data_IF_491988696916
#
_entry.id   IF_491988696916
#
_cell.length_a   1.000
_cell.length_b   1.000
_cell.length_c   1.000
_cell.angle_alpha   90.00
_cell.angle_beta   90.00
_cell.angle_gamma   90.00
#
_symmetry.space_group_name_H-M   'P 1'
#
loop_
_entity.id
_entity.type
_entity.pdbx_description
1 polymer ?
#
# COMPACT_ATOMS: atom_id res chain seq x y z
N UNK A 1 5.74 -3.76 34.70
CA UNK A 1 5.24 -3.36 33.32
C UNK A 1 5.61 -2.49 32.63
N UNK A 2 6.27 -1.53 32.08
CA UNK A 2 6.63 -0.31 31.72
C UNK A 2 5.35 0.92 31.67
N UNK A 3 4.40 0.09 30.36
CA UNK A 3 3.34 0.61 29.26
C UNK A 3 1.78 0.08 30.29
N UNK A 4 1.90 -0.74 31.06
CA UNK A 4 0.54 -0.99 31.70
C UNK A 4 -0.02 0.20 32.70
N UNK A 5 -1.40 0.34 32.82
CA UNK A 5 -0.88 1.27 33.78
C UNK A 5 -1.89 0.94 34.98
N UNK A 6 -2.03 1.75 36.09
CA UNK A 6 -3.00 1.05 36.96
C UNK A 6 -4.29 0.55 36.82
N UNK A 7 -5.18 0.98 35.53
CA UNK A 7 -6.29 0.07 35.57
C UNK A 7 -6.13 -1.23 34.22
N UNK A 8 -5.00 -1.68 34.97
CA UNK A 8 -4.98 -3.24 33.82
C UNK A 8 -4.71 -2.82 32.33
N UNK A 9 -4.32 -1.51 31.85
CA UNK A 9 -4.75 -1.68 30.22
C UNK A 9 -3.55 -0.48 29.80
N UNK A 10 -3.48 -0.88 28.12
CA UNK A 10 -2.62 -0.46 27.69
C UNK A 10 -2.94 1.02 27.17
N UNK A 11 -2.69 2.53 27.18
CA UNK A 11 -3.01 3.75 26.53
C UNK A 11 -1.70 3.98 25.51
N UNK A 12 -2.42 4.27 24.08
CA UNK A 12 -1.27 4.41 23.23
C UNK A 12 -1.93 6.26 23.10
N UNK A 13 -0.82 7.15 22.82
CA UNK A 13 -1.17 8.05 22.15
C UNK A 13 -1.39 8.08 20.55
N UNK A 14 -2.30 8.66 20.33
CA UNK A 14 -2.60 8.58 18.94
C UNK A 14 -2.57 9.77 17.81
N UNK A 15 -1.78 9.71 17.06
CA UNK A 15 -1.33 11.22 16.64
C UNK A 15 -1.91 11.22 14.96
N UNK A 16 -3.16 11.77 15.53
CA UNK A 16 -3.87 12.38 14.49
C UNK A 16 -2.93 13.13 12.78
N UNK A 17 -2.62 14.05 13.48
CA UNK A 17 -1.67 15.05 12.51
C UNK A 17 -0.02 14.78 12.76
N UNK A 18 0.79 15.51 11.92
CA UNK A 18 2.40 15.90 12.48
C UNK A 18 2.17 16.65 13.22
N UNK A 19 3.21 16.68 14.36
CA UNK A 19 3.15 17.60 15.37
C UNK A 19 4.77 17.51 15.42
N UNK A 20 6.00 18.21 16.18
CA UNK A 20 7.26 17.73 16.92
C UNK A 20 7.17 16.67 18.17
N UNK A 21 5.95 16.23 18.41
CA UNK A 21 5.80 14.94 18.85
C UNK A 21 5.07 13.67 18.39
N UNK A 22 5.24 13.85 17.35
CA UNK A 22 5.02 12.68 16.63
C UNK A 22 4.01 12.85 15.09
N UNK A 23 3.49 11.62 14.85
CA UNK A 23 2.49 11.93 13.35
C UNK A 23 3.22 11.89 12.34
N UNK A 24 2.75 11.24 11.13
CA UNK A 24 3.17 11.46 9.32
C UNK A 24 2.92 12.17 8.58
N UNK A 25 3.76 12.51 7.77
CA UNK A 25 3.57 13.64 6.90
C UNK A 25 2.41 13.10 5.35
N UNK A 26 2.40 12.10 5.85
CA UNK A 26 1.09 11.26 4.62
C UNK A 26 0.12 11.47 4.90
N UNK A 27 -0.85 11.85 6.41
CA UNK A 27 -2.02 11.73 7.04
C UNK A 27 -2.58 10.29 7.69
N UNK A 28 -1.46 9.72 7.68
CA UNK A 28 -1.59 8.10 8.39
C UNK A 28 -1.84 8.64 9.62
N UNK A 29 -2.68 7.85 10.08
CA UNK A 29 -2.59 8.12 11.26
C UNK A 29 -1.33 6.99 11.92
N UNK A 30 -0.47 7.48 13.31
CA UNK A 30 0.57 7.00 13.78
C UNK A 30 0.01 6.98 15.50
N UNK A 31 1.36 6.06 16.24
CA UNK A 31 1.09 5.68 17.71
C UNK A 31 1.91 5.39 18.38
N UNK A 32 2.12 6.35 19.39
CA UNK A 32 3.65 6.39 20.69
C UNK A 32 2.85 6.42 21.53
N UNK A 33 4.11 5.54 22.69
CA UNK A 33 4.10 5.58 24.14
C UNK A 33 2.78 4.62 24.42
N UNK A 34 2.86 3.75 24.38
CA UNK A 34 4.11 2.98 23.12
C UNK A 34 3.20 2.34 21.71
N UNK A 35 4.09 2.21 20.84
CA UNK A 35 3.79 2.57 19.44
C UNK A 35 2.92 1.03 19.55
N UNK A 36 1.49 1.12 19.43
CA UNK A 36 0.85 -0.34 18.99
C UNK A 36 0.79 -0.90 17.84
N UNK A 37 1.41 -0.33 16.74
CA UNK A 37 1.14 -0.33 15.40
C UNK A 37 2.41 -1.36 15.04
N UNK A 38 3.48 -1.44 15.95
CA UNK A 38 4.48 -2.76 15.99
C UNK A 38 4.66 -3.89 16.46
N UNK A 39 3.28 -4.03 16.66
CA UNK A 39 3.34 -5.62 17.35
C UNK A 39 3.24 -6.31 16.08
N UNK A 40 4.00 -7.44 16.56
CA UNK A 40 4.19 -8.12 15.50
C UNK A 40 3.42 -9.26 15.05
N UNK A 41 2.69 -9.06 13.88
CA UNK A 41 1.52 -9.74 12.89
C UNK A 41 2.33 -10.90 12.05
N UNK A 42 3.11 -10.92 11.84
CA UNK A 42 3.71 -11.56 10.63
C UNK A 42 4.90 -12.61 10.90
N UNK A 43 4.85 -12.46 12.49
CA UNK A 43 5.94 -13.83 12.95
C UNK A 43 5.52 -14.85 13.11
N UNK A 44 5.08 -15.96 12.66
CA UNK A 44 3.89 -16.94 13.04
C UNK A 44 3.63 -17.39 14.17
N UNK A 45 5.03 -17.33 15.17
CA UNK A 45 5.31 -18.37 16.60
C UNK A 45 4.56 -16.83 17.66
N UNK A 46 5.66 -15.49 16.98
CA UNK A 46 5.24 -14.65 18.26
C UNK A 46 4.17 -13.53 18.23
N UNK A 47 4.02 -13.56 16.53
CA UNK A 47 2.34 -12.75 16.49
C UNK A 47 1.56 -13.17 17.48
N UNK A 48 0.85 -14.18 17.42
CA UNK A 48 0.00 -14.83 17.64
C UNK A 48 -0.45 -15.12 19.30
N UNK A 49 0.46 -15.44 20.18
CA UNK A 49 1.29 -14.99 21.49
C UNK A 49 1.28 -13.67 21.88
N UNK A 50 1.98 -12.56 21.41
CA UNK A 50 1.96 -11.18 22.08
C UNK A 50 0.46 -10.78 21.29
N UNK A 51 -0.45 -10.95 20.15
CA UNK A 51 -1.16 -10.79 20.20
C UNK A 51 -2.78 -10.93 21.23
N UNK A 52 -2.30 -12.34 21.64
CA UNK A 52 -3.15 -12.60 22.31
C UNK A 52 -3.69 -12.33 23.79
N UNK A 53 -2.12 -11.54 24.44
CA UNK A 53 -2.31 -10.71 25.45
C UNK A 53 -3.10 -9.53 25.49
N UNK A 54 -3.84 -8.66 23.95
CA UNK A 54 -4.90 -8.08 24.23
C UNK A 54 -6.19 -8.31 24.12
N UNK A 55 -6.51 -8.45 24.98
CA UNK A 55 -8.70 -8.90 25.13
C UNK A 55 -9.01 -7.94 25.21
N UNK A 56 -10.70 -8.06 24.55
CA UNK A 56 -11.68 -6.86 25.26
C UNK A 56 -11.93 -6.89 26.37
N UNK A 57 -12.74 -5.68 26.84
CA UNK A 57 -13.35 -6.02 27.85
C UNK A 57 -14.38 -6.92 28.29
N UNK A 58 -14.48 -7.38 29.11
CA UNK A 58 -16.03 -8.51 29.55
C UNK A 58 -16.94 -8.28 28.98
N UNK A 59 -17.92 -8.65 28.32
CA UNK A 59 -18.82 -8.53 27.51
C UNK A 59 -19.10 -7.38 26.27
N UNK A 60 -17.41 -7.29 25.42
CA UNK A 60 -17.61 -6.96 24.40
C UNK A 60 -16.49 -7.69 23.63
N UNK A 61 -16.41 -7.69 22.17
CA UNK A 61 -15.72 -8.53 21.45
C UNK A 61 -14.52 -7.25 20.28
N UNK A 62 -13.89 -7.86 20.01
CA UNK A 62 -12.74 -7.45 18.83
C UNK A 62 -12.92 -7.75 17.52
N UNK A 63 -13.83 -6.71 16.92
CA UNK A 63 -13.79 -6.59 15.17
C UNK A 63 -12.48 -6.14 14.48
N UNK A 64 -12.19 -7.01 13.64
CA UNK A 64 -11.06 -6.41 12.74
C UNK A 64 -11.80 -6.12 11.24
N UNK A 65 -11.98 -4.73 10.95
CA UNK A 65 -12.00 -4.47 9.52
C UNK A 65 -11.27 -3.85 8.64
N UNK A 66 -10.79 -4.73 7.38
CA UNK A 66 -9.71 -3.97 6.56
C UNK A 66 -10.39 -4.16 5.40
N UNK A 67 -9.58 -2.92 4.32
CA UNK A 67 -10.13 -2.87 3.04
C UNK A 67 -9.40 -3.88 2.09
N UNK A 68 -9.90 -4.74 1.54
CA UNK A 68 -8.93 -5.63 0.36
C UNK A 68 -8.58 -4.78 -0.39
N UNK A 69 -7.50 -4.89 -0.70
CA UNK A 69 -6.39 -4.44 -1.52
C UNK A 69 -6.59 -2.24 -1.60
N UNK A 70 -7.36 -2.11 -0.70
CA UNK A 70 -7.55 -0.49 -1.05
C UNK A 70 -6.63 -0.06 -1.93
N UNK A 71 -5.13 0.15 -1.59
CA UNK A 71 -4.23 0.97 -2.73
C UNK A 71 -3.95 0.80 -4.09
N UNK A 72 -4.16 -0.78 -4.77
CA UNK A 72 -4.60 -1.08 -6.18
C UNK A 72 -5.40 -0.41 -6.79
N UNK A 73 -6.90 -0.68 -5.93
CA UNK A 73 -7.66 -0.53 -6.06
C UNK A 73 -8.27 1.05 -6.33
N UNK A 74 -7.73 2.07 -5.37
CA UNK A 74 -7.71 3.47 -5.64
C UNK A 74 -7.02 3.48 -6.86
N UNK A 75 -5.49 3.12 -7.17
CA UNK A 75 -4.73 3.12 -8.11
C UNK A 75 -5.30 2.86 -9.70
N UNK A 76 -5.80 1.66 -9.41
CA UNK A 76 -6.51 1.32 -10.97
C UNK A 76 -7.97 2.51 -10.94
N UNK A 77 -8.62 2.83 -10.38
CA UNK A 77 -10.03 4.06 -10.51
C UNK A 77 -9.17 5.09 -11.00
N UNK A 78 -8.23 5.86 -9.84
CA UNK A 78 -7.57 7.23 -10.99
C UNK A 78 -7.00 6.90 -12.09
N UNK A 79 -6.22 6.20 -12.38
CA UNK A 79 -5.17 6.01 -13.62
C UNK A 79 -6.79 5.75 -14.84
N UNK A 80 -7.77 5.12 -14.43
CA UNK A 80 -9.06 5.09 -15.57
C UNK A 80 -9.26 6.61 -15.50
N UNK A 81 -9.65 7.08 -14.32
CA UNK A 81 -10.45 8.31 -14.41
C UNK A 81 -9.44 9.61 -14.99
N UNK A 82 -8.18 9.37 -14.34
CA UNK A 82 -7.31 10.56 -15.33
C UNK A 82 -7.53 9.82 -17.29
N UNK A 83 -7.12 9.20 -17.53
CA UNK A 83 -7.00 8.44 -18.53
C UNK A 83 -8.53 9.03 -19.45
N UNK A 84 -9.51 9.25 -18.60
CA UNK A 84 -10.97 9.76 -19.10
C UNK A 84 -11.12 11.01 -19.42
N UNK A 85 -10.73 11.80 -18.63
CA UNK A 85 -10.57 13.24 -17.72
C UNK A 85 -9.55 14.16 -18.64
N UNK A 86 -8.32 13.41 -19.15
CA UNK A 86 -7.10 14.05 -20.32
C UNK A 86 -7.79 13.47 -21.54
N UNK A 87 -8.55 12.80 -22.04
CA UNK A 87 -8.38 11.99 -23.37
C UNK A 87 -7.44 11.13 -23.79
N UNK A 88 -6.41 10.54 -23.02
CA UNK A 88 -5.30 9.73 -22.99
C UNK A 88 -5.32 8.43 -22.08
N UNK A 89 -6.19 7.66 -23.08
CA UNK A 89 -6.10 6.19 -22.34
C UNK A 89 -5.05 5.98 -22.00
N UNK A 90 -5.16 5.00 -20.35
CA UNK A 90 -4.15 4.08 -19.99
C UNK A 90 -4.18 3.07 -20.61
N UNK A 91 -3.39 2.39 -21.07
CA UNK A 91 -4.01 1.34 -21.56
C UNK A 91 -4.01 0.42 -20.30
N UNK A 92 -5.16 -0.92 -20.27
CA UNK A 92 -5.00 -2.07 -19.58
C UNK A 92 -5.78 -1.31 -18.45
N UNK A 93 -6.17 0.07 -17.83
CA UNK A 93 -6.62 0.42 -17.08
C UNK A 93 -8.42 0.08 -16.90
N UNK A 94 -9.16 0.08 -17.77
CA UNK A 94 -10.25 -0.56 -18.10
C UNK A 94 -10.52 -1.96 -17.73
N UNK A 95 -9.60 -2.60 -18.09
CA UNK A 95 -9.74 -3.98 -17.76
C UNK A 95 -9.52 -4.64 -16.25
N UNK A 96 -8.89 -3.68 -15.65
CA UNK A 96 -8.86 -3.95 -13.84
C UNK A 96 -10.05 -3.43 -13.03
N UNK A 97 -10.71 -2.38 -13.91
CA UNK A 97 -11.98 -1.86 -13.66
C UNK A 97 -12.54 -2.92 -13.75
N UNK A 98 -12.75 -3.56 -15.01
CA UNK A 98 -13.83 -4.58 -15.33
C UNK A 98 -13.46 -5.69 -14.07
N UNK A 99 -12.36 -6.34 -14.04
CA UNK A 99 -12.62 -7.23 -13.23
C UNK A 99 -13.01 -7.38 -11.69
N UNK A 100 -12.50 -5.73 -11.03
CA UNK A 100 -13.06 -5.48 -9.92
C UNK A 100 -14.40 -4.90 -9.81
N UNK A 101 -15.28 -4.71 -11.37
CA UNK A 101 -16.53 -4.90 -10.88
C UNK A 101 -17.33 -5.87 -11.34
N UNK A 102 -16.81 -6.95 -12.00
CA UNK A 102 -17.22 -8.23 -11.97
C UNK A 102 -17.00 -9.07 -10.74
N UNK A 103 -15.50 -9.42 -10.30
CA UNK A 103 -15.54 -9.98 -8.92
C UNK A 103 -14.89 -9.13 -7.77
N UNK A 104 -15.46 -8.99 -7.20
CA UNK A 104 -14.77 -8.45 -5.71
C UNK A 104 -13.64 -8.42 -5.45
N UNK A 105 -13.33 -10.16 -5.18
CA UNK A 105 -11.95 -10.60 -4.32
C UNK A 105 -11.17 -11.19 -5.49
N UNK A 106 -11.45 -10.08 -6.58
CA UNK A 106 -9.98 -9.94 -7.41
C UNK A 106 -8.98 -9.47 -7.27
N UNK A 107 -7.75 -10.57 -7.20
CA UNK A 107 -6.20 -10.03 -6.76
C UNK A 107 -5.43 -9.34 -7.62
N UNK A 108 -5.46 -8.26 -7.72
CA UNK A 108 -4.37 -7.65 -8.43
C UNK A 108 -3.00 -7.86 -8.45
N UNK A 109 -2.34 -8.52 -7.54
CA UNK A 109 -1.01 -9.14 -7.36
C UNK A 109 -0.93 -10.40 -7.79
N UNK A 110 -2.48 -11.19 -8.06
CA UNK A 110 -2.16 -12.17 -8.64
C UNK A 110 -2.24 -12.22 -10.26
N UNK A 111 -3.60 -10.86 -10.54
CA UNK A 111 -3.88 -10.72 -12.25
C UNK A 111 -2.11 -10.42 -12.89
N UNK A 112 -1.51 -9.54 -11.62
CA UNK A 112 0.12 -9.16 -12.17
C UNK A 112 0.97 -10.12 -12.35
N UNK A 113 0.92 -10.89 -11.87
CA UNK A 113 1.69 -12.35 -11.70
C UNK A 113 1.39 -13.07 -12.90
N UNK A 114 0.37 -13.58 -13.50
CA UNK A 114 -0.10 -14.02 -14.24
C UNK A 114 0.69 -13.58 -15.80
N UNK A 115 -0.43 -12.19 -15.58
CA UNK A 115 0.47 -11.05 -16.74
C UNK A 115 1.93 -11.12 -16.76
N UNK A 116 2.59 -11.23 -15.90
CA UNK A 116 3.72 -11.44 -16.07
C UNK A 116 5.21 -12.34 -15.71
N UNK A 117 4.56 -13.74 -15.61
CA UNK A 117 4.66 -14.64 -15.24
C UNK A 117 6.31 -14.59 -14.37
N UNK A 118 5.66 -13.49 -12.92
CA UNK A 118 6.27 -13.95 -11.96
C UNK A 118 5.72 -14.12 -10.77
N UNK A 119 6.24 -14.60 -9.41
CA UNK A 119 5.59 -15.09 -8.31
C UNK A 119 4.61 -14.16 -7.51
N UNK A 120 3.43 -14.55 -6.91
CA UNK A 120 2.65 -13.47 -6.60
C UNK A 120 3.45 -13.05 -5.86
N UNK A 121 4.07 -13.74 -4.57
CA UNK A 121 4.98 -13.09 -4.00
C UNK A 121 5.84 -11.73 -4.29
N UNK A 122 6.79 -12.02 -4.83
CA UNK A 122 7.54 -11.04 -5.90
C UNK A 122 6.27 -10.17 -6.45
N UNK A 123 5.30 -10.30 -7.03
CA UNK A 123 4.91 -9.65 -8.11
C UNK A 123 3.79 -8.72 -6.37
N UNK A 124 3.61 -8.86 -5.72
CA UNK A 124 3.41 -7.95 -4.58
C UNK A 124 4.02 -6.63 -3.87
N UNK A 125 5.56 -7.60 -4.01
CA UNK A 125 6.82 -6.52 -4.08
C UNK A 125 6.67 -5.67 -4.39
N UNK A 126 6.96 -6.39 -6.27
CA UNK A 126 7.06 -5.21 -7.29
C UNK A 126 5.96 -3.95 -7.32
N UNK A 127 5.18 -4.54 -7.21
CA UNK A 127 3.60 -3.44 -7.28
C UNK A 127 3.19 -2.76 -6.06
N UNK A 128 3.48 -2.72 -4.99
CA UNK A 128 3.79 -1.57 -3.87
C UNK A 128 5.00 -1.07 -3.67
N UNK A 129 6.07 -1.70 -4.40
CA UNK A 129 7.38 -0.84 -4.62
C UNK A 129 7.02 0.13 -5.89
N UNK A 130 6.31 -0.17 -7.02
CA UNK A 130 6.55 0.84 -7.94
C UNK A 130 5.24 1.79 -7.66
N UNK A 131 4.09 1.34 -6.47
CA UNK A 131 3.20 2.32 -6.75
C UNK A 131 3.84 3.41 -5.72
N UNK A 132 4.54 3.23 -4.89
CA UNK A 132 4.91 4.15 -3.82
C UNK A 132 6.63 5.11 -4.46
N UNK A 133 6.71 4.56 -5.99
CA UNK A 133 8.08 5.32 -6.35
C UNK A 133 9.85 4.62 -6.08
N UNK A 134 9.25 3.44 -5.93
CA UNK A 134 10.46 2.33 -4.78
C UNK A 134 11.40 2.85 -7.02
N UNK A 135 12.70 2.92 -6.77
CA UNK A 135 13.68 2.50 -7.80
C UNK A 135 14.14 1.33 -7.63
N UNK A 136 14.65 0.77 -9.09
CA UNK A 136 15.05 -0.14 -9.28
C UNK A 136 15.97 -1.31 -7.93
N UNK A 137 17.21 -0.44 -7.80
CA UNK A 137 18.19 -0.76 -6.83
C UNK A 137 17.49 -1.27 -5.46
N UNK A 138 16.39 -0.66 -4.94
CA UNK A 138 15.49 -0.95 -3.89
C UNK A 138 14.79 -2.72 -4.33
N UNK A 139 13.93 -2.06 -5.28
CA UNK A 139 13.16 -3.67 -5.57
C UNK A 139 14.69 -5.27 -5.70
N UNK A 140 15.41 -4.41 -5.85
CA UNK A 140 16.67 -5.73 -6.04
C UNK A 140 16.86 -5.73 -4.80
N UNK A 141 16.92 -5.24 -4.02
CA UNK A 141 17.60 -5.83 -2.47
C UNK A 141 16.51 -6.38 -2.22
N UNK A 142 14.98 -5.72 -2.09
CA UNK A 142 13.53 -6.55 -1.40
C UNK A 142 13.27 -7.92 -1.88
N UNK A 143 14.13 -8.01 -3.08
CA UNK A 143 13.73 -9.35 -3.98
C UNK A 143 15.02 -10.59 -3.78
N UNK A 144 16.26 -9.96 -3.00
CA UNK A 144 17.35 -10.67 -3.00
C UNK A 144 17.79 -11.28 -4.42
N UNK A 145 17.99 -10.41 -5.54
CA UNK A 145 17.98 -10.60 -6.63
C UNK A 145 19.00 -9.65 -7.47
N UNK A 146 19.72 -9.88 -8.54
CA UNK A 146 20.90 -8.85 -8.88
C UNK A 146 19.78 -7.44 -9.77
N UNK A 147 20.62 -6.64 -9.61
CA UNK A 147 20.26 -5.41 -10.34
C UNK A 147 19.50 -5.45 -11.71
N UNK A 148 20.43 -6.00 -12.25
CA UNK A 148 19.70 -6.33 -13.87
C UNK A 148 18.78 -7.37 -14.08
N UNK A 149 18.50 -8.02 -13.06
CA UNK A 149 17.25 -9.19 -13.00
C UNK A 149 16.22 -8.22 -12.39
N UNK A 150 16.02 -7.24 -11.41
CA UNK A 150 15.42 -6.53 -11.15
C UNK A 150 14.80 -5.53 -12.45
N UNK A 151 15.57 -5.11 -13.53
CA UNK A 151 15.96 -4.12 -14.28
C UNK A 151 14.52 -4.51 -15.25
N UNK A 152 15.21 -5.89 -15.56
CA UNK A 152 14.16 -6.88 -16.47
C UNK A 152 12.71 -6.87 -16.08
N UNK A 153 12.43 -7.58 -14.57
CA UNK A 153 10.88 -7.71 -14.25
C UNK A 153 10.40 -6.40 -13.94
N UNK A 154 11.11 -5.20 -13.95
CA UNK A 154 10.27 -3.98 -14.21
C UNK A 154 9.85 -3.38 -15.40
N UNK A 155 11.33 -3.71 -16.19
CA UNK A 155 10.20 -3.93 -17.93
C UNK A 155 9.31 -4.60 -18.36
N UNK A 156 9.29 -5.49 -17.79
CA UNK A 156 8.32 -6.71 -18.09
C UNK A 156 6.87 -6.01 -17.76
N UNK A 157 7.10 -5.83 -15.84
CA UNK A 157 6.12 -5.06 -15.28
C UNK A 157 5.40 -3.75 -16.14
N UNK A 158 5.97 -3.04 -16.30
CA UNK A 158 5.68 -1.57 -17.05
C UNK A 158 5.05 -1.97 -18.62
N UNK A 159 5.43 -3.28 -19.41
CA UNK A 159 4.86 -3.69 -20.40
C UNK A 159 3.80 -4.30 -20.35
N UNK A 160 3.09 -5.07 -19.31
CA UNK A 160 2.37 -5.51 -19.09
C UNK A 160 1.24 -4.74 -18.33
N UNK A 161 1.64 -3.81 -17.39
CA UNK A 161 0.55 -2.71 -17.08
C UNK A 161 1.21 -1.44 -16.77
N UNK A 162 0.97 -1.02 -18.34
CA UNK A 162 1.60 0.38 -18.51
C UNK A 162 1.03 1.83 -17.81
N UNK A 163 -0.69 1.25 -17.45
CA UNK A 163 -1.13 2.75 -16.70
C UNK A 163 -0.88 2.86 -15.35
N UNK A 164 -0.24 2.14 -14.42
CA UNK A 164 0.56 2.38 -13.43
C UNK A 164 1.88 3.08 -14.30
N UNK A 165 2.82 3.00 -14.83
CA UNK A 165 3.33 4.69 -14.95
C UNK A 165 3.19 5.72 -15.89
N UNK A 166 2.26 5.40 -16.66
CA UNK A 166 1.70 6.30 -17.59
C UNK A 166 0.67 7.37 -16.31
N UNK A 167 -0.45 6.91 -15.00
CA UNK A 167 -0.65 7.47 -14.17
C UNK A 167 0.57 8.37 -13.48
N UNK A 168 1.30 7.67 -13.09
CA UNK A 168 2.78 8.44 -12.29
C UNK A 168 3.69 9.14 -13.21
N UNK A 169 3.79 9.36 -14.26
CA UNK A 169 3.89 10.66 -15.01
C UNK A 169 3.26 11.65 -15.29
N UNK A 170 1.71 10.93 -15.44
CA UNK A 170 0.76 12.41 -15.85
C UNK A 170 0.76 13.31 -14.42
N UNK A 171 0.69 12.70 -13.14
CA UNK A 171 0.75 13.36 -11.79
C UNK A 171 1.90 13.92 -11.75
N UNK A 172 3.67 13.63 -12.22
CA UNK A 172 4.70 14.22 -12.08
C UNK A 172 4.51 15.31 -12.86
N UNK A 173 4.18 14.83 -13.74
CA UNK A 173 4.02 16.54 -15.36
C UNK A 173 2.93 17.89 -14.77
N UNK A 174 1.97 17.21 -14.17
CA UNK A 174 1.13 17.89 -13.53
C UNK A 174 1.38 18.70 -12.38
N UNK A 175 2.65 18.12 -11.67
CA UNK A 175 3.36 18.68 -10.47
C UNK A 175 3.82 19.93 -11.17
N UNK A 176 4.82 19.31 -12.24
CA UNK A 176 5.75 20.38 -12.67
C UNK A 176 4.78 21.87 -13.22
N UNK A 177 3.67 21.57 -13.80
CA UNK A 177 2.83 22.63 -14.56
C UNK A 177 2.37 23.51 -13.56
N UNK A 178 1.96 22.93 -12.38
CA UNK A 178 1.79 23.51 -11.19
C UNK A 178 2.08 23.49 -9.89
N UNK A 179 2.63 24.56 -9.62
CA UNK A 179 3.79 24.85 -8.19
C UNK A 179 3.41 24.49 -6.74
N UNK A 180 1.97 24.45 -7.05
CA UNK A 180 1.01 23.97 -6.00
C UNK A 180 0.51 22.27 -6.39
N UNK A 181 1.15 21.23 -6.00
CA UNK A 181 -0.26 20.46 -5.79
C UNK A 181 0.04 19.80 -4.53
N UNK A 182 -1.26 20.42 -3.78
CA UNK A 182 -2.12 19.78 -3.08
C UNK A 182 -2.01 18.57 -3.22
N UNK A 183 -1.45 17.36 -2.60
CA UNK A 183 -0.81 16.40 -2.70
C UNK A 183 -2.40 15.37 -3.39
N UNK A 184 -1.96 14.75 -4.44
CA UNK A 184 -2.86 13.28 -4.81
C UNK A 184 -2.50 12.11 -3.58
N UNK A 185 -1.49 12.32 -2.98
CA UNK A 185 -0.58 11.49 -1.48
C UNK A 185 -1.77 11.81 -0.71
N UNK A 186 -2.54 12.82 -0.47
CA UNK A 186 -3.14 13.37 0.78
C UNK A 186 -4.98 12.83 0.42
N UNK A 187 -5.11 11.87 -0.21
CA UNK A 187 -6.56 11.42 0.11
C UNK A 187 -6.15 9.96 0.39
#
# INVERSE_FOLDING_TARGET
>A
MKHCRADGRIHSHINQIRSDDGGTVSGRISMSNPNLQQIPARDPELGPIIRSLFLPEEGYQWAAIDYSQQEPRILVHYAHVYGKTRCIPLEGAAEFVEAYNTDPETDFHTMVAEMTNIPRKQSKTINLGLMYGMGVNKIAESLYIPVEEAKKLVKQYHARVPFVKGLMTGVMNRLNEKSSLLSLIHI
#
